data_IF_029310224637
#
_entry.id   IF_029310224637
#
_cell.length_a   1.000
_cell.length_b   1.000
_cell.length_c   1.000
_cell.angle_alpha   90.00
_cell.angle_beta   90.00
_cell.angle_gamma   90.00
#
_symmetry.space_group_name_H-M   'P 1'
#
loop_
_entity.id
_entity.type
_entity.pdbx_description
1 polymer ?
#
# COMPACT_ATOMS: atom_id res chain seq x y z
N UNK A 1 -14.41 -6.43 14.10
CA UNK A 1 -13.80 -5.97 12.94
C UNK A 1 -14.53 -6.48 11.95
N UNK A 2 -14.56 -7.88 11.93
CA UNK A 2 -15.65 -9.00 11.27
C UNK A 2 -17.51 -8.54 10.68
N UNK A 3 -17.52 -7.90 12.35
CA UNK A 3 -19.15 -7.63 12.04
C UNK A 3 -19.45 -6.03 11.59
N UNK A 4 -18.31 -5.22 11.91
CA UNK A 4 -18.90 -3.96 11.15
C UNK A 4 -18.87 -3.77 9.69
N UNK A 5 -19.57 -3.13 9.11
CA UNK A 5 -19.69 -2.74 8.00
C UNK A 5 -19.92 -1.20 7.82
N UNK A 6 -19.20 -0.39 6.88
CA UNK A 6 -19.17 0.93 6.34
C UNK A 6 -20.85 1.06 5.65
N UNK A 7 -21.06 2.09 5.21
CA UNK A 7 -22.54 2.43 5.00
C UNK A 7 -22.30 2.20 3.54
N UNK A 8 -21.30 2.03 2.74
CA UNK A 8 -21.31 1.16 1.54
C UNK A 8 -21.46 -0.80 1.20
N UNK A 9 -21.28 -1.19 2.54
CA UNK A 9 -21.51 -2.53 2.61
C UNK A 9 -20.84 -3.33 2.56
N UNK A 10 -19.08 -2.58 2.81
CA UNK A 10 -17.74 -3.05 2.87
C UNK A 10 -17.28 -3.12 4.37
N UNK A 11 -16.62 -4.12 4.47
CA UNK A 11 -16.03 -4.52 5.83
C UNK A 11 -14.99 -3.56 5.96
N UNK A 12 -14.29 -2.82 7.31
CA UNK A 12 -13.47 -1.87 7.07
C UNK A 12 -12.14 -2.66 6.83
N UNK A 13 -11.42 -1.89 6.35
CA UNK A 13 -10.03 -2.24 6.07
C UNK A 13 -9.19 -1.63 7.22
N UNK A 14 -8.76 -2.94 7.59
CA UNK A 14 -8.08 -2.62 8.97
C UNK A 14 -6.66 -3.23 9.20
N UNK A 15 -5.40 -2.87 9.38
CA UNK A 15 -4.33 -3.24 9.45
C UNK A 15 -3.50 -3.56 10.94
N UNK A 16 -3.04 -4.52 11.35
CA UNK A 16 -2.53 -4.62 12.18
C UNK A 16 -1.22 -4.73 12.38
N UNK A 17 -0.29 -3.69 12.99
CA UNK A 17 1.32 -3.48 12.47
C UNK A 17 2.42 -3.92 14.04
N UNK A 18 2.46 -5.29 13.33
CA UNK A 18 3.26 -5.87 14.79
C UNK A 18 4.79 -5.63 14.61
N UNK A 19 4.87 -4.49 15.25
CA UNK A 19 6.61 -4.05 15.45
C UNK A 19 6.91 -4.00 16.61
N UNK A 20 7.85 -4.30 17.38
CA UNK A 20 9.03 -4.58 18.48
C UNK A 20 9.62 -2.85 18.44
N UNK A 21 10.26 -2.48 17.16
CA UNK A 21 10.86 -1.59 17.32
C UNK A 21 10.22 -0.22 17.76
N UNK A 22 8.81 0.31 17.68
CA UNK A 22 7.39 0.77 18.54
C UNK A 22 7.49 1.30 19.65
N UNK A 23 8.65 0.12 20.28
CA UNK A 23 8.61 0.39 21.86
C UNK A 23 9.22 1.12 22.24
N UNK A 24 9.09 2.02 23.64
CA UNK A 24 10.08 2.97 24.09
C UNK A 24 11.25 2.61 25.48
N UNK A 25 10.55 1.57 25.31
CA UNK A 25 11.37 0.83 26.91
C UNK A 25 11.31 -0.55 26.52
N UNK A 26 11.91 -1.46 27.42
CA UNK A 26 11.98 -2.96 27.84
C UNK A 26 10.79 -3.28 28.07
N UNK A 27 10.14 -2.57 28.93
CA UNK A 27 8.88 -2.90 29.65
C UNK A 27 7.76 -3.03 28.78
N UNK A 28 7.38 -2.00 27.30
CA UNK A 28 6.45 -1.76 26.55
C UNK A 28 7.18 -3.07 25.52
N UNK A 29 8.27 -3.53 24.64
CA UNK A 29 8.53 -4.24 23.78
C UNK A 29 8.47 -5.52 24.32
N UNK A 30 8.58 -6.17 26.02
CA UNK A 30 7.68 -7.03 26.31
C UNK A 30 6.47 -7.22 26.31
N UNK A 31 5.57 -6.29 26.87
CA UNK A 31 4.00 -6.02 26.92
C UNK A 31 3.48 -6.19 25.35
N UNK A 32 4.73 -5.59 24.64
CA UNK A 32 3.98 -6.00 22.69
C UNK A 32 4.11 -7.34 22.46
N UNK A 33 5.82 -7.71 22.95
CA UNK A 33 5.43 -9.36 22.55
C UNK A 33 4.02 -10.01 22.81
N UNK A 34 3.94 -10.30 24.15
CA UNK A 34 2.84 -10.86 24.36
C UNK A 34 1.39 -10.21 24.03
N UNK A 35 1.57 -9.00 23.50
CA UNK A 35 -0.03 -8.68 22.27
C UNK A 35 0.29 -9.71 21.27
N UNK A 36 1.34 -9.26 20.97
CA UNK A 36 1.90 -10.08 18.84
C UNK A 36 1.33 -11.47 19.12
N UNK A 37 1.78 -12.53 20.33
CA UNK A 37 1.91 -13.84 20.49
C UNK A 37 0.50 -13.92 20.70
N UNK A 38 -0.66 -13.43 21.54
CA UNK A 38 -2.01 -13.78 21.56
C UNK A 38 -2.16 -13.35 20.11
N UNK A 39 -2.38 -12.29 19.44
CA UNK A 39 -2.75 -12.07 17.82
C UNK A 39 -2.47 -12.63 17.15
N UNK A 40 -1.01 -13.90 17.20
CA UNK A 40 -1.07 -14.61 16.22
C UNK A 40 -1.76 -16.70 16.81
N UNK A 41 -1.91 -16.21 17.97
CA UNK A 41 -2.45 -17.57 18.93
C UNK A 41 -4.04 -17.40 18.34
N UNK A 42 -4.32 -16.22 18.29
CA UNK A 42 -5.80 -15.95 17.92
C UNK A 42 -6.24 -16.39 16.54
N UNK A 43 -5.54 -16.19 15.65
CA UNK A 43 -5.36 -16.29 14.39
C UNK A 43 -5.52 -17.40 13.76
N UNK A 44 -4.33 -18.25 14.55
CA UNK A 44 -4.17 -19.85 14.06
C UNK A 44 -5.35 -20.31 14.96
N UNK A 45 -5.91 -20.19 15.71
CA UNK A 45 -7.25 -20.65 16.15
C UNK A 45 -8.69 -19.96 15.05
N UNK A 46 -8.52 -19.06 14.57
CA UNK A 46 -9.45 -18.69 13.97
C UNK A 46 -10.43 -18.13 14.23
N UNK A 47 -12.00 -18.00 13.71
CA UNK A 47 -13.21 -17.45 13.92
C UNK A 47 -14.29 -18.14 13.72
N UNK A 48 -15.31 -19.13 14.53
CA UNK A 48 -16.18 -19.75 14.30
C UNK A 48 -17.38 -18.98 13.64
N UNK A 49 -17.98 -19.43 12.14
CA UNK A 49 -19.07 -18.89 11.67
C UNK A 49 -20.27 -19.36 12.43
N UNK A 50 -21.41 -19.24 11.47
CA UNK A 50 -22.28 -19.75 12.21
C UNK A 50 -22.88 -21.30 12.17
N UNK A 51 -21.99 -21.88 11.39
CA UNK A 51 -22.04 -23.47 11.69
C UNK A 51 -20.87 -24.22 12.48
N UNK A 52 -20.19 -23.51 13.20
CA UNK A 52 -19.90 -23.95 14.30
C UNK A 52 -18.34 -23.84 13.26
N UNK A 53 -17.87 -23.49 12.05
CA UNK A 53 -16.43 -23.86 11.47
C UNK A 53 -15.37 -23.30 12.18
N UNK A 54 -14.55 -22.91 11.90
CA UNK A 54 -13.47 -22.18 12.32
C UNK A 54 -12.91 -21.24 11.35
N UNK A 55 -13.02 -20.16 10.60
CA UNK A 55 -12.64 -19.89 9.25
C UNK A 55 -11.29 -18.54 9.71
N UNK A 56 -11.00 -18.51 8.58
CA UNK A 56 -9.98 -17.45 8.52
C UNK A 56 -10.50 -15.72 8.39
N UNK A 57 -10.21 -14.56 9.23
CA UNK A 57 -10.74 -13.52 8.82
C UNK A 57 -10.27 -13.08 7.60
N UNK A 58 -11.09 -11.90 6.80
CA UNK A 58 -10.22 -11.25 5.85
C UNK A 58 -9.70 -9.99 6.68
N UNK A 59 -10.15 -9.78 7.74
CA UNK A 59 -9.81 -7.99 8.69
C UNK A 59 -9.50 -9.04 9.88
N UNK A 60 -8.86 -7.93 10.91
CA UNK A 60 -7.45 -7.40 10.59
C UNK A 60 -6.52 -8.14 9.84
N UNK A 61 -6.04 -7.12 8.64
CA UNK A 61 -4.83 -7.81 7.85
C UNK A 61 -3.85 -7.69 9.16
N UNK A 62 -2.60 -8.73 9.10
CA UNK A 62 -1.87 -8.73 10.12
C UNK A 62 -0.59 -8.50 9.03
N UNK A 63 0.50 -7.47 9.85
CA UNK A 63 1.75 -7.40 9.07
C UNK A 63 2.93 -7.63 10.09
N UNK A 64 3.40 -8.22 10.04
CA UNK A 64 4.61 -8.80 11.12
C UNK A 64 5.72 -8.18 10.43
N UNK A 65 6.82 -7.47 11.18
CA UNK A 65 7.95 -7.07 10.63
C UNK A 65 8.98 -7.97 11.05
N UNK A 66 10.01 -8.29 9.96
CA UNK A 66 11.11 -9.22 10.70
C UNK A 66 12.66 -8.00 10.80
N UNK A 67 12.60 -8.29 12.41
CA UNK A 67 13.40 -7.02 13.48
C UNK A 67 14.89 -8.08 13.50
N UNK A 68 15.99 -7.37 13.68
CA UNK A 68 17.33 -8.32 14.26
C UNK A 68 17.01 -9.23 15.61
N UNK A 69 16.12 -8.42 16.72
CA UNK A 69 15.77 -9.01 17.66
C UNK A 69 14.54 -10.06 17.62
N UNK A 70 14.19 -10.72 16.23
CA UNK A 70 13.19 -11.50 16.32
C UNK A 70 13.41 -12.87 14.96
N UNK A 71 14.55 -12.36 14.15
CA UNK A 71 15.05 -13.14 13.03
C UNK A 71 16.45 -14.08 13.32
N UNK A 72 16.87 -14.06 14.24
CA UNK A 72 17.83 -14.78 14.25
C UNK A 72 17.83 -15.90 15.35
N UNK A 73 17.73 -17.50 15.39
CA UNK A 73 17.44 -18.52 16.34
C UNK A 73 17.60 -18.05 17.88
N UNK A 74 18.91 -17.46 17.61
CA UNK A 74 19.10 -17.19 19.12
C UNK A 74 18.64 -15.67 19.99
N UNK A 75 17.96 -14.67 19.33
CA UNK A 75 17.32 -13.66 19.26
C UNK A 75 16.31 -13.78 20.42
N UNK A 76 16.13 -12.83 21.60
CA UNK A 76 15.50 -12.62 22.41
C UNK A 76 13.49 -12.70 21.77
N UNK A 77 13.32 -12.93 20.67
CA UNK A 77 11.96 -12.61 20.39
C UNK A 77 11.78 -13.86 19.45
N UNK A 78 12.83 -14.52 18.74
CA UNK A 78 12.88 -15.76 17.41
C UNK A 78 11.31 -16.05 17.66
N UNK A 79 11.37 -16.53 18.81
CA UNK A 79 9.67 -17.35 18.85
C UNK A 79 8.48 -16.47 18.49
N UNK A 80 8.43 -15.23 18.50
CA UNK A 80 7.51 -15.06 17.69
C UNK A 80 7.50 -15.43 16.02
N UNK A 81 8.57 -15.14 15.52
CA UNK A 81 8.80 -15.43 14.03
C UNK A 81 8.35 -16.89 13.84
N UNK A 82 9.10 -17.97 14.58
CA UNK A 82 8.14 -19.43 14.76
C UNK A 82 6.83 -19.40 14.74
N UNK A 83 6.10 -18.34 15.39
CA UNK A 83 4.77 -18.58 15.99
C UNK A 83 3.97 -17.60 14.12
N UNK A 84 4.05 -16.96 14.26
CA UNK A 84 3.62 -15.94 12.99
C UNK A 84 4.29 -17.37 11.82
N UNK A 85 5.27 -17.94 11.78
CA UNK A 85 5.74 -19.13 10.68
C UNK A 85 4.59 -19.88 10.94
N UNK A 86 4.40 -20.83 11.83
CA UNK A 86 2.83 -21.04 12.22
C UNK A 86 1.63 -21.08 12.02
N UNK A 87 1.74 -19.53 12.00
CA UNK A 87 0.68 -18.78 11.53
C UNK A 87 0.09 -19.32 10.03
N UNK A 88 1.37 -18.76 9.51
CA UNK A 88 0.97 -18.83 8.04
C UNK A 88 0.79 -19.90 7.13
N UNK A 89 1.35 -20.95 7.83
CA UNK A 89 1.31 -21.99 7.72
C UNK A 89 -0.21 -22.62 7.60
N UNK A 90 -1.05 -22.41 8.59
CA UNK A 90 -2.27 -22.50 8.43
C UNK A 90 -2.97 -22.16 8.26
N UNK A 91 -2.72 -20.78 7.99
CA UNK A 91 -3.89 -19.06 7.47
C UNK A 91 -3.69 -18.12 6.58
N UNK A 92 -2.22 -18.43 5.99
CA UNK A 92 -1.49 -17.86 5.08
C UNK A 92 -1.81 -16.24 5.15
N UNK A 93 -1.37 -16.05 6.26
CA UNK A 93 -0.97 -14.76 7.51
C UNK A 93 -0.10 -15.00 8.49
N UNK A 94 0.49 -13.99 9.10
CA UNK A 94 0.25 -12.37 8.55
C UNK A 94 1.32 -12.49 6.87
N UNK A 95 1.15 -11.36 6.59
CA UNK A 95 2.00 -10.62 5.59
C UNK A 95 3.36 -10.10 6.52
N UNK A 96 4.90 -10.53 6.30
CA UNK A 96 5.89 -9.56 6.37
C UNK A 96 6.68 -8.77 5.90
N UNK A 97 7.33 -7.63 6.57
CA UNK A 97 7.96 -6.81 6.16
C UNK A 97 9.53 -6.84 6.88
N UNK A 98 10.48 -6.57 6.30
CA UNK A 98 12.33 -6.96 6.76
C UNK A 98 12.51 -5.24 7.24
N UNK A 99 12.35 -5.28 7.98
CA UNK A 99 13.07 -3.51 8.70
C UNK A 99 14.42 -3.45 8.29
N UNK A 100 15.64 -4.65 8.26
CA UNK A 100 16.79 -4.91 7.55
C UNK A 100 16.42 -4.11 6.00
N UNK A 101 15.21 -4.47 5.46
CA UNK A 101 15.32 -3.74 3.90
C UNK A 101 14.71 -1.99 3.60
N UNK A 102 13.74 -1.73 4.22
CA UNK A 102 13.15 -0.74 4.77
C UNK A 102 14.31 0.18 4.66
N UNK A 103 14.94 -0.20 5.51
CA UNK A 103 16.16 0.82 6.23
C UNK A 103 17.18 0.73 4.72
N UNK A 104 17.70 0.11 4.29
CA UNK A 104 18.39 -0.08 3.45
C UNK A 104 17.65 1.10 2.20
N UNK A 105 16.31 0.77 2.03
CA UNK A 105 16.00 1.50 0.56
C UNK A 105 15.96 3.11 1.13
N UNK A 106 15.81 3.38 2.43
CA UNK A 106 15.62 4.62 2.86
C UNK A 106 17.56 5.10 2.29
N UNK A 107 18.02 4.72 2.97
CA UNK A 107 19.45 5.21 2.85
C UNK A 107 19.89 5.16 1.59
N UNK A 108 19.26 4.21 0.69
CA UNK A 108 20.01 4.73 -0.61
C UNK A 108 19.17 5.86 -1.41
N UNK A 109 18.28 6.31 -0.61
CA UNK A 109 17.86 7.85 -0.69
C UNK A 109 18.36 8.70 0.06
N UNK A 110 19.34 8.99 0.90
CA UNK A 110 20.29 9.77 1.81
C UNK A 110 19.28 10.51 2.86
N UNK A 111 18.40 9.28 3.47
CA UNK A 111 17.61 9.58 4.32
C UNK A 111 18.51 9.20 5.52
N UNK A 112 18.73 9.68 6.92
CA UNK A 112 18.86 9.39 8.14
C UNK A 112 17.98 8.19 8.47
N UNK A 113 18.28 7.58 9.30
CA UNK A 113 17.42 6.10 9.70
C UNK A 113 17.94 5.80 11.24
N UNK A 114 17.12 5.57 12.04
CA UNK A 114 17.17 5.28 13.13
C UNK A 114 16.55 3.91 13.57
N UNK A 115 16.51 3.73 14.82
CA UNK A 115 15.69 2.22 15.18
C UNK A 115 14.80 2.73 15.36
N UNK A 116 13.60 1.63 14.73
CA UNK A 116 12.01 1.92 14.89
C UNK A 116 11.99 2.82 13.47
N UNK A 117 12.05 2.71 12.77
CA UNK A 117 12.19 3.75 11.36
C UNK A 117 11.14 2.66 10.04
N UNK A 118 11.17 1.64 10.83
CA UNK A 118 9.98 0.94 9.65
C UNK A 118 8.23 1.73 9.50
N UNK A 119 8.16 1.84 8.38
CA UNK A 119 6.66 2.30 8.28
C UNK A 119 5.33 1.41 7.89
N UNK A 120 4.39 1.30 8.30
CA UNK A 120 3.76 0.59 7.88
C UNK A 120 2.93 0.62 6.31
N UNK A 121 2.67 -0.35 5.86
CA UNK A 121 1.87 0.25 4.50
C UNK A 121 0.17 0.54 4.75
N UNK A 122 -0.15 1.49 3.70
CA UNK A 122 -1.26 1.54 3.30
C UNK A 122 -2.16 0.71 2.92
N UNK A 123 -3.20 0.31 3.41
CA UNK A 123 -3.92 -1.18 3.09
C UNK A 123 -2.97 -2.33 2.67
N UNK A 124 -2.74 -3.28 2.12
CA UNK A 124 -2.69 -4.18 1.35
C UNK A 124 -1.07 -4.04 1.40
N UNK A 125 -0.91 -3.49 0.23
CA UNK A 125 1.13 -3.22 -0.39
C UNK A 125 1.29 -1.76 -0.38
N UNK A 126 0.45 -0.65 -0.25
CA UNK A 126 0.96 0.66 -0.75
C UNK A 126 1.47 1.38 0.08
N UNK A 127 2.65 1.93 0.17
CA UNK A 127 3.46 2.47 0.97
C UNK A 127 3.45 4.33 0.73
N UNK A 128 3.15 4.77 1.83
CA UNK A 128 3.53 6.42 1.41
C UNK A 128 4.92 6.96 1.37
N UNK A 129 4.68 7.36 0.77
CA UNK A 129 6.19 8.53 0.39
C UNK A 129 6.68 9.26 1.59
N UNK A 130 8.03 8.96 2.06
CA UNK A 130 8.13 10.10 3.38
C UNK A 130 7.65 11.35 3.08
N UNK A 131 7.24 12.01 4.47
CA UNK A 131 6.99 13.18 4.16
C UNK A 131 8.07 14.29 4.32
N UNK A 132 8.40 14.73 2.82
CA UNK A 132 9.74 15.38 2.65
C UNK A 132 9.10 17.26 2.90
N UNK A 133 7.93 17.66 3.03
CA UNK A 133 7.45 18.78 3.10
C UNK A 133 8.17 19.71 4.07
N UNK A 134 8.70 19.04 5.13
CA UNK A 134 9.17 19.94 6.41
C UNK A 134 8.19 21.19 6.96
N UNK A 135 7.40 21.68 6.15
CA UNK A 135 6.71 22.87 6.54
C UNK A 135 5.47 22.70 7.29
N UNK A 136 5.14 21.44 8.14
CA UNK A 136 4.20 21.28 9.08
C UNK A 136 2.98 21.34 8.15
N UNK A 137 3.17 21.21 6.78
CA UNK A 137 1.95 20.65 6.30
C UNK A 137 0.62 19.67 7.12
N UNK A 138 -1.02 20.25 7.39
CA UNK A 138 -1.90 19.83 7.88
C UNK A 138 -1.45 19.66 9.62
N UNK A 139 -0.46 20.32 9.97
CA UNK A 139 -0.16 20.18 11.39
C UNK A 139 0.70 19.28 11.87
N UNK A 140 1.13 18.31 11.62
CA UNK A 140 1.63 17.11 11.61
C UNK A 140 2.83 17.70 12.58
N UNK A 141 3.44 18.77 12.77
CA UNK A 141 4.31 19.10 13.53
C UNK A 141 3.13 19.47 15.16
N UNK A 142 2.06 19.38 15.21
CA UNK A 142 1.71 19.41 16.21
C UNK A 142 1.07 18.07 16.68
N UNK A 143 1.30 16.96 16.23
CA UNK A 143 1.01 15.76 16.93
C UNK A 143 2.28 15.27 17.66
N UNK A 144 1.78 14.79 19.01
CA UNK A 144 2.61 14.37 20.55
C UNK A 144 3.60 14.36 20.42
N UNK A 145 3.71 13.05 18.95
CA UNK A 145 4.82 11.92 18.78
C UNK A 145 5.52 12.89 17.23
N UNK A 146 5.44 13.95 17.38
CA UNK A 146 6.17 14.21 16.18
C UNK A 146 7.77 15.04 16.46
N UNK A 147 8.61 14.52 15.64
CA UNK A 147 10.14 14.71 15.72
C UNK A 147 10.80 15.48 14.73
N UNK A 148 10.85 16.41 14.57
CA UNK A 148 11.70 17.12 13.30
C UNK A 148 12.75 16.75 12.69
N UNK A 149 13.55 16.02 13.48
CA UNK A 149 14.16 14.90 13.12
C UNK A 149 14.13 13.63 12.02
N UNK A 150 13.36 13.82 12.37
CA UNK A 150 12.64 12.18 11.90
C UNK A 150 11.70 11.93 10.45
N UNK A 151 11.36 12.00 9.13
CA UNK A 151 10.35 11.49 8.07
C UNK A 151 9.24 11.14 8.82
N UNK A 152 8.22 11.56 8.77
CA UNK A 152 7.08 11.11 8.84
C UNK A 152 6.43 9.86 7.93
N UNK A 153 5.82 8.57 8.50
CA UNK A 153 5.30 8.05 7.57
C UNK A 153 3.70 7.50 7.79
N UNK A 154 2.94 7.75 8.84
CA UNK A 154 1.96 7.75 9.41
C UNK A 154 0.91 9.13 9.43
N UNK A 155 -0.37 9.27 9.54
CA UNK A 155 -1.00 9.89 9.51
C UNK A 155 -0.86 11.03 8.12
N UNK A 156 -0.41 10.19 7.20
CA UNK A 156 -1.18 10.55 5.41
C UNK A 156 -1.98 9.65 4.72
N UNK A 157 -1.77 10.13 3.59
CA UNK A 157 -3.30 9.42 2.80
C UNK A 157 -3.15 9.18 1.41
N UNK A 158 -3.90 8.52 0.83
CA UNK A 158 -3.80 8.14 -0.88
C UNK A 158 -5.01 8.61 -1.19
N UNK A 159 -5.00 9.48 -2.29
CA UNK A 159 -6.31 10.04 -2.79
C UNK A 159 -7.07 9.23 -3.65
N UNK A 160 -6.39 7.79 -3.68
CA UNK A 160 -7.07 7.02 -4.82
C UNK A 160 -6.54 6.23 -5.74
N UNK A 161 -7.31 5.49 -6.17
CA UNK A 161 -6.00 4.40 -7.25
C UNK A 161 -7.10 4.61 -8.64
N UNK A 162 -6.39 4.56 -9.91
CA UNK A 162 -6.94 3.95 -11.12
C UNK A 162 -6.19 2.68 -11.87
N UNK A 163 -6.36 1.94 -11.90
CA UNK A 163 -5.98 0.83 -12.50
C UNK A 163 -5.93 0.37 -13.73
N UNK A 164 -4.59 0.50 -14.79
CA UNK A 164 -4.30 0.01 -16.03
C UNK A 164 -4.54 -1.17 -16.40
N UNK A 165 -5.31 -1.82 -17.22
CA UNK A 165 -5.93 -3.29 -17.26
C UNK A 165 -4.34 -3.40 -18.85
N UNK A 166 -3.31 -4.06 -18.48
CA UNK A 166 -2.21 -4.56 -19.22
C UNK A 166 -2.46 -5.64 -20.35
N UNK A 167 -3.55 -6.55 -19.69
CA UNK A 167 -4.20 -7.69 -20.93
C UNK A 167 -5.11 -7.09 -21.72
N UNK A 168 -5.80 -6.13 -21.61
CA UNK A 168 -6.41 -5.17 -22.19
C UNK A 168 -5.34 -4.37 -23.51
N UNK A 169 -4.42 -3.79 -23.05
CA UNK A 169 -3.63 -3.39 -23.47
C UNK A 169 -2.97 -4.20 -24.80
N UNK A 170 -2.18 -5.81 -24.09
CA UNK A 170 -2.20 -6.34 -25.17
C UNK A 170 -2.62 -7.04 -26.31
N UNK A 171 -4.08 -7.33 -26.00
CA UNK A 171 -4.87 -8.01 -27.26
C UNK A 171 -5.00 -7.35 -27.38
N UNK A 172 -5.25 -6.03 -27.71
CA UNK A 172 -5.83 -4.62 -28.52
C UNK A 172 -4.55 -4.31 -29.23
N UNK A 173 -3.37 -4.71 -28.98
CA UNK A 173 -2.46 -4.94 -30.25
C UNK A 173 -2.58 -5.68 -31.15
N UNK A 174 -3.35 -6.72 -30.96
CA UNK A 174 -2.79 -7.59 -31.88
C UNK A 174 -1.74 -8.72 -31.76
N UNK A 175 -0.75 -8.18 -30.91
CA UNK A 175 0.79 -8.73 -31.47
C UNK A 175 1.87 -7.35 -31.99
N UNK A 176 1.18 -7.04 -32.49
CA UNK A 176 2.01 -5.94 -32.41
C UNK A 176 2.56 -4.94 -31.58
N UNK A 177 4.05 -5.16 -31.41
CA UNK A 177 4.57 -4.30 -30.27
C UNK A 177 4.83 -2.77 -30.59
N UNK A 178 4.19 -2.34 -31.36
CA UNK A 178 4.80 -0.80 -31.64
C UNK A 178 3.62 -0.09 -31.53
N UNK A 179 2.25 -1.01 -31.75
CA UNK A 179 0.76 -0.74 -31.34
C UNK A 179 0.62 -0.97 -29.91
N UNK A 180 1.16 -1.79 -29.40
CA UNK A 180 1.44 -1.71 -27.84
C UNK A 180 1.64 -0.40 -27.22
N UNK A 181 3.10 -0.56 -27.39
CA UNK A 181 3.11 1.11 -27.01
C UNK A 181 2.42 2.49 -27.20
N UNK A 182 1.74 2.42 -28.36
CA UNK A 182 0.64 3.56 -28.98
C UNK A 182 -0.51 3.36 -27.75
N UNK A 183 -0.54 2.08 -27.76
CA UNK A 183 -2.09 1.88 -26.81
C UNK A 183 -1.81 2.46 -25.64
N UNK A 184 -0.77 1.53 -24.96
CA UNK A 184 -0.14 1.48 -23.63
C UNK A 184 -0.02 3.19 -23.12
N UNK A 185 0.65 4.26 -24.22
CA UNK A 185 0.54 5.58 -23.95
C UNK A 185 -0.62 5.81 -23.50
N UNK A 186 -1.81 6.13 -24.96
CA UNK A 186 -3.13 5.91 -25.22
C UNK A 186 -3.85 6.35 -23.77
N UNK A 187 -3.75 4.59 -22.81
CA UNK A 187 -4.38 4.23 -21.97
C UNK A 187 -3.54 4.69 -20.23
N UNK A 188 -2.41 5.16 -20.30
CA UNK A 188 -1.59 5.80 -19.42
C UNK A 188 -1.92 7.21 -19.60
N UNK A 189 -2.13 8.01 -20.47
CA UNK A 189 -2.67 9.13 -20.30
C UNK A 189 -4.34 9.42 -19.96
N UNK A 190 -4.93 8.52 -19.91
CA UNK A 190 -6.86 8.36 -19.76
C UNK A 190 -6.50 7.49 -18.26
N UNK A 191 -5.98 7.10 -17.87
CA UNK A 191 -5.22 7.12 -16.49
C UNK A 191 -4.72 8.02 -15.65
N UNK A 192 -3.65 8.89 -16.43
CA UNK A 192 -3.64 10.35 -15.57
C UNK A 192 -4.62 11.02 -15.56
N UNK A 193 -5.16 11.36 -16.41
CA UNK A 193 -6.98 12.40 -16.40
C UNK A 193 -7.71 11.63 -15.43
N UNK A 194 -8.17 10.32 -15.45
CA UNK A 194 -8.49 9.82 -14.47
C UNK A 194 -8.38 9.60 -13.14
N UNK A 195 -6.74 9.70 -12.91
CA UNK A 195 -6.16 10.48 -11.47
C UNK A 195 -6.68 11.77 -11.06
N UNK A 196 -6.42 12.75 -12.28
CA UNK A 196 -6.67 14.37 -11.98
C UNK A 196 -8.01 14.33 -11.82
N UNK A 197 -8.66 13.59 -12.48
CA UNK A 197 -10.26 13.91 -11.83
C UNK A 197 -10.53 13.83 -10.44
N UNK A 198 -10.12 12.57 -9.58
CA UNK A 198 -10.39 12.22 -8.62
C UNK A 198 -8.89 13.05 -7.86
N UNK A 199 -8.17 13.94 -7.77
CA UNK A 199 -7.97 15.04 -7.37
C UNK A 199 -8.50 16.05 -7.19
N UNK A 200 -9.04 16.91 -8.83
CA UNK A 200 -9.63 17.88 -8.67
C UNK A 200 -11.08 17.71 -7.45
N UNK A 201 -11.73 16.54 -7.66
CA UNK A 201 -13.07 16.63 -6.96
C UNK A 201 -12.39 16.25 -5.49
N UNK A 202 -11.16 15.96 -4.90
CA UNK A 202 -11.15 16.37 -3.33
C UNK A 202 -10.52 17.81 -2.77
N UNK A 203 -10.63 18.82 -3.91
CA UNK A 203 -10.27 20.52 -3.45
C UNK A 203 -11.22 20.74 -3.26
N UNK A 204 -10.97 21.80 -2.26
CA UNK A 204 -12.16 22.64 -1.59
C UNK A 204 -12.52 21.59 -0.42
N UNK A 205 -12.58 20.61 -0.31
CA UNK A 205 -13.09 19.84 0.89
C UNK A 205 -12.85 20.49 1.73
N UNK A 206 -13.97 21.01 3.05
CA UNK A 206 -13.78 21.33 4.66
C UNK A 206 -13.48 19.99 5.36
N UNK A 207 -12.71 20.37 6.51
CA UNK A 207 -12.07 19.68 7.17
C UNK A 207 -13.25 18.98 8.10
N UNK A 208 -14.58 19.93 8.06
CA UNK A 208 -15.89 19.54 8.62
C UNK A 208 -16.07 18.13 8.31
N UNK A 209 -16.14 18.02 6.77
CA UNK A 209 -16.74 17.11 5.76
C UNK A 209 -16.00 15.66 6.29
N UNK A 210 -15.57 14.89 7.61
CA UNK A 210 -14.79 14.22 8.08
C UNK A 210 -13.96 14.40 9.28
N UNK A 211 -14.16 14.51 10.55
CA UNK A 211 -13.68 15.36 11.21
C UNK A 211 -12.78 14.33 12.40
N UNK A 212 -12.25 13.00 12.17
CA UNK A 212 -12.20 12.23 12.77
C UNK A 212 -10.84 12.27 11.95
N UNK A 213 -10.76 12.56 10.85
CA UNK A 213 -9.70 12.12 9.90
C UNK A 213 -9.14 13.66 9.40
N UNK A 214 -9.15 14.63 9.49
CA UNK A 214 -9.14 16.17 9.09
C UNK A 214 -8.56 17.01 10.64
N UNK A 215 -9.48 16.61 11.33
CA UNK A 215 -9.06 17.58 12.23
C UNK A 215 -8.64 16.86 13.98
N UNK A 216 -8.82 15.90 14.06
CA UNK A 216 -8.66 15.00 15.36
C UNK A 216 -7.67 13.87 15.32
N UNK A 217 -6.68 14.02 14.02
CA UNK A 217 -5.23 13.47 14.31
C UNK A 217 -5.14 12.27 13.37
N UNK A 218 -6.27 11.70 12.81
CA UNK A 218 -5.71 10.53 11.90
C UNK A 218 -5.63 10.08 10.87
N UNK A 219 -5.57 11.44 10.13
CA UNK A 219 -4.88 11.78 8.86
C UNK A 219 -4.05 13.13 9.01
N UNK A 220 -4.99 14.21 9.49
CA UNK A 220 -4.55 15.75 9.65
C UNK A 220 -4.84 16.54 11.34
N UNK A 221 -4.37 17.33 11.77
CA UNK A 221 -4.77 18.36 12.34
C UNK A 221 -4.99 19.70 12.30
N UNK A 222 -6.34 19.42 11.20
CA UNK A 222 -6.09 21.07 10.28
C UNK A 222 -7.48 21.72 11.39
N UNK A 223 -7.75 23.14 11.36
CA UNK A 223 -8.84 23.60 12.00
C UNK A 223 -10.25 23.52 11.92
N UNK A 224 -10.96 23.65 12.28
CA UNK A 224 -12.66 23.74 11.85
C UNK A 224 -12.57 24.39 10.99
N UNK A 225 -13.70 23.81 9.93
CA UNK A 225 -13.85 24.55 8.81
C UNK A 225 -12.73 24.37 7.42
N UNK A 226 -10.92 24.61 7.81
CA UNK A 226 -10.27 24.74 7.08
C UNK A 226 -10.76 23.78 5.84
N UNK A 227 -9.89 24.07 5.08
CA UNK A 227 -9.75 23.19 3.38
C UNK A 227 -8.19 22.35 3.63
N UNK A 228 -8.86 21.05 3.00
CA UNK A 228 -7.98 20.02 2.81
C UNK A 228 -6.49 20.40 1.78
N UNK A 229 -6.89 21.02 0.79
CA UNK A 229 -6.20 21.43 -0.16
C UNK A 229 -4.71 21.40 -0.09
N UNK A 230 -4.11 21.73 0.95
CA UNK A 230 -2.61 21.75 1.02
C UNK A 230 -1.80 20.62 1.59
N UNK A 231 -2.78 19.52 1.80
CA UNK A 231 -2.69 18.35 2.04
C UNK A 231 -2.85 17.35 0.79
N UNK A 232 -3.17 17.73 -0.39
CA UNK A 232 -3.16 17.23 -1.74
C UNK A 232 -1.72 17.64 -2.56
N UNK A 233 -1.15 18.35 -2.34
CA UNK A 233 0.35 18.65 -2.79
C UNK A 233 1.52 18.08 -1.65
N UNK A 234 2.79 18.55 -2.08
CA UNK A 234 4.15 18.88 -1.71
C UNK A 234 4.22 17.50 -0.72
N UNK A 235 3.95 15.90 -1.40
CA UNK A 235 4.54 14.95 -0.80
C UNK A 235 3.33 14.53 0.28
N UNK A 236 2.37 14.99 0.67
CA UNK A 236 1.68 14.72 1.88
C UNK A 236 0.90 13.87 1.58
N UNK A 237 0.05 13.57 0.36
CA UNK A 237 -0.98 12.27 0.64
C UNK A 237 -0.07 11.96 -1.22
N UNK A 238 -0.62 10.45 -1.22
CA UNK A 238 -0.30 9.89 -2.53
C UNK A 238 -1.65 9.76 -3.59
N UNK A 239 -1.14 9.81 -4.79
CA UNK A 239 -2.44 9.32 -5.73
C UNK A 239 -1.79 8.07 -6.93
N UNK A 240 -2.14 7.29 -7.22
CA UNK A 240 -1.73 5.86 -7.50
C UNK A 240 -2.11 5.28 -8.43
N UNK A 241 -1.38 5.15 -9.67
CA UNK A 241 -1.29 4.31 -10.81
C UNK A 241 -1.41 3.08 -10.77
N UNK A 242 -2.48 2.49 -10.33
CA UNK A 242 -2.54 0.86 -10.47
C UNK A 242 -2.02 0.09 -11.64
N UNK A 243 -1.74 -1.45 -11.66
CA UNK A 243 -1.55 -1.91 -12.93
C UNK A 243 -2.19 -3.71 -12.28
N UNK A 244 -2.56 -4.06 -13.40
CA UNK A 244 -3.01 -5.41 -12.80
C UNK A 244 -3.06 -6.38 -14.59
N UNK A 245 -2.58 -7.79 -14.29
CA UNK A 245 -2.49 -8.50 -15.31
C UNK A 245 -0.68 -8.16 -16.30
N UNK A 246 0.29 -8.06 -15.50
CA UNK A 246 1.32 -8.29 -15.95
C UNK A 246 1.77 -9.36 -16.36
N UNK A 247 1.61 -10.44 -15.70
CA UNK A 247 2.14 -11.78 -16.44
C UNK A 247 1.05 -12.26 -17.55
N UNK A 248 0.15 -12.27 -17.33
CA UNK A 248 -0.81 -12.58 -18.73
C UNK A 248 -0.52 -11.05 -20.06
N UNK A 249 0.00 -10.45 -19.94
CA UNK A 249 0.44 -9.05 -20.56
C UNK A 249 1.51 -9.47 -21.54
N UNK A 250 2.27 -10.22 -20.66
CA UNK A 250 3.90 -9.93 -20.91
C UNK A 250 3.56 -11.66 -21.63
N UNK A 251 2.86 -12.70 -21.45
CA UNK A 251 2.57 -14.11 -22.18
C UNK A 251 2.31 -13.32 -23.71
N UNK A 252 1.04 -12.45 -23.73
CA UNK A 252 0.18 -12.75 -24.53
C UNK A 252 1.07 -11.23 -26.08
N UNK A 253 2.10 -11.04 -25.44
CA UNK A 253 3.00 -9.78 -26.15
C UNK A 253 4.64 -10.50 -26.66
N UNK A 254 4.96 -11.87 -25.76
CA UNK A 254 6.29 -12.70 -26.11
C UNK A 254 6.05 -14.07 -26.03
N UNK A 255 5.06 -14.38 -25.84
CA UNK A 255 4.73 -16.27 -25.85
C UNK A 255 5.41 -16.95 -24.65
N UNK A 256 6.49 -15.92 -23.78
CA UNK A 256 7.41 -15.94 -22.53
C UNK A 256 6.78 -15.61 -21.22
N UNK A 257 6.84 -16.51 -20.16
CA UNK A 257 6.51 -16.72 -19.07
C UNK A 257 7.33 -15.46 -18.17
N UNK A 258 6.82 -14.58 -17.23
CA UNK A 258 7.63 -13.36 -16.52
C UNK A 258 9.19 -14.43 -16.15
N UNK A 259 8.92 -15.70 -15.74
CA UNK A 259 10.77 -15.97 -15.28
C UNK A 259 11.73 -16.60 -16.54
N UNK A 260 10.95 -16.37 -17.85
CA UNK A 260 11.72 -16.60 -18.56
C UNK A 260 12.62 -15.16 -18.83
N UNK A 261 14.00 -15.48 -19.48
CA UNK A 261 14.67 -14.20 -19.65
C UNK A 261 13.88 -13.10 -20.54
N UNK A 262 13.54 -13.30 -21.62
CA UNK A 262 13.23 -12.47 -22.49
C UNK A 262 11.65 -12.15 -21.98
N UNK A 263 10.53 -12.90 -21.33
CA UNK A 263 9.54 -12.44 -20.30
C UNK A 263 9.67 -11.61 -19.83
N UNK A 264 11.04 -11.52 -18.57
CA UNK A 264 11.45 -10.88 -17.42
C UNK A 264 12.10 -9.51 -18.03
N UNK A 265 12.57 -9.54 -19.21
CA UNK A 265 12.87 -8.47 -19.66
C UNK A 265 11.78 -7.58 -20.26
N UNK A 266 11.00 -8.15 -20.80
CA UNK A 266 9.60 -7.23 -21.42
C UNK A 266 8.90 -6.84 -20.64
N UNK A 267 8.78 -7.72 -19.08
CA UNK A 267 7.85 -6.96 -17.88
C UNK A 267 8.53 -5.97 -17.39
N UNK A 268 9.90 -5.96 -17.21
CA UNK A 268 11.08 -5.02 -16.53
C UNK A 268 10.79 -4.14 -17.01
N UNK A 269 10.80 -3.66 -18.87
CA UNK A 269 10.44 -2.48 -19.87
C UNK A 269 9.01 -1.88 -19.11
N UNK A 270 7.98 -2.30 -19.48
CA UNK A 270 6.29 -2.01 -19.14
C UNK A 270 6.28 -1.89 -17.79
N UNK A 271 7.15 -2.46 -16.72
CA UNK A 271 7.38 -1.62 -14.79
C UNK A 271 8.52 -0.29 -15.54
N UNK A 272 8.81 -0.29 -16.07
CA UNK A 272 10.02 1.46 -16.43
C UNK A 272 9.13 2.19 -16.69
N UNK A 273 8.58 1.78 -17.64
CA UNK A 273 7.55 2.54 -18.80
C UNK A 273 6.29 2.99 -17.78
N UNK A 274 5.98 2.24 -16.72
CA UNK A 274 4.63 3.11 -15.62
C UNK A 274 5.43 3.95 -14.49
N UNK A 275 6.54 3.64 -13.59
CA UNK A 275 7.31 4.61 -13.32
C UNK A 275 7.86 5.95 -14.32
N UNK A 276 7.91 6.12 -15.64
CA UNK A 276 8.61 7.04 -15.94
C UNK A 276 7.29 7.98 -16.07
N UNK A 277 5.92 7.29 -16.24
CA UNK A 277 4.78 8.38 -16.30
C UNK A 277 4.53 9.02 -15.40
N UNK A 278 4.67 8.15 -13.95
CA UNK A 278 4.39 8.84 -12.94
C UNK A 278 5.78 9.46 -12.29
N UNK A 279 6.40 9.45 -12.56
CA UNK A 279 7.71 10.48 -12.26
C UNK A 279 7.75 11.83 -13.36
N UNK A 280 7.02 11.42 -14.51
CA UNK A 280 6.96 12.70 -15.62
C UNK A 280 5.83 13.66 -14.72
N UNK A 281 4.42 12.82 -14.35
CA UNK A 281 3.78 13.52 -13.91
C UNK A 281 3.56 14.43 -12.30
N UNK A 282 4.65 13.45 -11.31
CA UNK A 282 4.31 14.11 -10.43
C UNK A 282 5.78 15.36 -10.48
N UNK A 283 6.50 15.57 -11.43
CA UNK A 283 7.34 16.73 -11.80
C UNK A 283 6.38 17.52 -12.57
N UNK A 284 5.52 17.43 -13.03
CA UNK A 284 4.83 18.93 -13.54
C UNK A 284 4.19 19.07 -12.80
N UNK A 285 3.09 18.50 -11.69
CA UNK A 285 2.03 19.18 -11.43
C UNK A 285 2.34 18.87 -9.86
N UNK A 286 3.20 18.71 -9.16
CA UNK A 286 2.72 18.71 -7.68
C UNK A 286 2.52 17.98 -6.44
N UNK A 287 1.90 16.70 -7.04
CA UNK A 287 1.08 15.93 -6.95
C UNK A 287 1.65 14.51 -6.76
N UNK A 288 1.73 13.89 -5.80
CA UNK A 288 2.83 12.47 -5.28
C UNK A 288 2.09 11.16 -6.05
N UNK A 289 2.23 11.44 -7.27
CA UNK A 289 2.16 9.99 -8.04
C UNK A 289 2.80 8.50 -7.82
N UNK A 290 2.26 7.81 -7.60
CA UNK A 290 2.83 6.25 -7.01
C UNK A 290 1.95 5.32 -8.17
N UNK A 291 3.34 4.31 -8.17
CA UNK A 291 2.90 3.08 -9.52
C UNK A 291 2.33 2.21 -7.82
N UNK A 292 1.49 1.45 -7.88
CA UNK A 292 0.74 0.75 -7.30
C UNK A 292 0.29 -0.61 -7.76
N UNK A 293 0.54 -2.03 -7.11
CA UNK A 293 0.38 -2.93 -7.58
C UNK A 293 -1.07 -3.04 -6.93
N UNK A 294 -2.09 -2.85 -7.79
CA UNK A 294 -3.07 -2.98 -7.67
C UNK A 294 -4.00 -4.83 -6.89
N UNK A 295 -4.72 -4.73 -5.91
CA UNK A 295 -5.21 -5.69 -5.52
C UNK A 295 -6.29 -6.42 -6.25
N UNK A 296 -6.19 -7.28 -6.12
CA UNK A 296 -7.19 -7.85 -7.59
C UNK A 296 -8.51 -8.38 -7.04
N UNK A 297 -9.12 -8.24 -6.35
CA UNK A 297 -10.37 -8.33 -5.35
C UNK A 297 -11.47 -8.25 -6.57
N UNK A 298 -12.33 -7.04 -6.50
CA UNK A 298 -12.82 -7.22 -7.59
C UNK A 298 -12.92 -6.62 -9.07
N UNK A 299 -11.24 -6.30 -8.76
CA UNK A 299 -11.26 -5.70 -10.28
C UNK A 299 -10.72 -6.49 -11.17
N UNK A 300 -9.96 -8.17 -10.73
CA UNK A 300 -9.94 -9.01 -11.46
C UNK A 300 -11.43 -9.69 -11.86
N UNK A 301 -12.37 -9.83 -11.68
CA UNK A 301 -14.04 -10.20 -11.81
C UNK A 301 -14.23 -8.93 -13.41
N UNK A 302 -14.39 -7.55 -12.70
CA UNK A 302 -14.53 -6.98 -14.06
C UNK A 302 -13.47 -6.92 -14.95
N UNK A 303 -12.39 -6.50 -15.03
CA UNK A 303 -11.38 -6.88 -15.92
C UNK A 303 -11.72 -8.16 -17.02
N UNK A 304 -11.90 -9.35 -16.20
CA UNK A 304 -12.43 -10.83 -17.12
C UNK A 304 -13.05 -10.71 -17.48
N UNK A 305 -14.07 -10.24 -17.05
CA UNK A 305 -16.06 -10.05 -17.95
C UNK A 305 -16.03 -9.02 -19.19
N UNK A 306 -14.93 -7.80 -18.87
CA UNK A 306 -14.65 -6.90 -20.12
C UNK A 306 -13.49 -7.04 -20.89
N UNK A 307 -12.69 -7.97 -21.01
CA UNK A 307 -11.47 -8.95 -21.71
C UNK A 307 -12.94 -9.86 -22.91
N UNK A 308 -13.59 -10.43 -22.05
CA UNK A 308 -14.42 -11.68 -22.58
C UNK A 308 -15.69 -10.79 -23.43
N UNK A 309 -15.89 -9.99 -23.05
CA UNK A 309 -17.18 -8.85 -23.85
C UNK A 309 -16.62 -8.57 -25.08
N UNK A 310 -15.17 -8.28 -25.11
CA UNK A 310 -14.28 -7.43 -25.92
C UNK A 310 -13.68 -8.31 -27.17
N UNK A 311 -13.04 -9.39 -26.20
CA UNK A 311 -12.25 -10.26 -26.88
C UNK A 311 -12.79 -12.03 -27.57
N UNK A 312 -13.92 -12.26 -26.46
CA UNK A 312 -14.23 -13.65 -26.54
C UNK A 312 -13.49 -14.46 -25.29
#
# INVERSE_FOLDING_TARGET
VVTLMTTNGQAPFVTVFMYLGEARSEQERRDLAMIIEEVLNERIRGVKNEEGVYITPAFPKLIYVLEPQSVEEDAPYWYLTELAAKCTAKRMVPDYISEKKMREYKLSKGESVGNGDTYTCMGCRSFLTPDRSGNGYGNVANAGNYDPGKPKYYGRFNQGVVTINLVDVALSSGGSMDEFWRIFGDRCELCHRALRCRHERLKGTSSDAAPILWQYGALARLEKGEKIDKLLYGGYSTISLGYAGLWECVFAMTGKKLTEPEGESFGLEVMQKLNEYTAKWKAAEDIDYSLYGTPLESTTYKFAKCLQKRFG
#
